data_IF_150362979661
#
_entry.id   IF_150362979661
#
_cell.length_a   1.000
_cell.length_b   1.000
_cell.length_c   1.000
_cell.angle_alpha   90.00
_cell.angle_beta   90.00
_cell.angle_gamma   90.00
#
_symmetry.space_group_name_H-M   'P 1'
#
loop_
_entity.id
_entity.type
_entity.pdbx_description
1 polymer ?
#
# COMPACT_ATOMS: atom_id res chain seq x y z
N UNK A 1 -37.15 -28.05 -4.99
CA UNK A 1 -35.87 -28.21 -4.63
C UNK A 1 -35.61 -27.14 -3.50
N UNK A 2 -35.67 -27.56 -1.96
CA UNK A 2 -34.74 -26.43 -1.14
C UNK A 2 -33.73 -25.75 -1.40
N UNK A 3 -33.88 -24.41 -1.18
CA UNK A 3 -32.82 -23.74 -1.65
C UNK A 3 -31.86 -24.16 -0.64
N UNK A 4 -30.37 -24.32 -1.10
CA UNK A 4 -29.22 -24.47 -0.53
C UNK A 4 -28.89 -23.12 0.44
N UNK A 5 -29.16 -23.52 1.78
CA UNK A 5 -28.48 -22.13 2.43
C UNK A 5 -27.45 -21.85 2.32
N UNK A 6 -27.45 -20.25 1.74
CA UNK A 6 -26.31 -19.37 1.16
C UNK A 6 -25.24 -18.97 2.03
N UNK A 7 -24.29 -19.55 2.67
CA UNK A 7 -23.22 -19.56 2.93
C UNK A 7 -23.04 -18.39 3.67
N UNK A 8 -23.20 -17.92 5.37
CA UNK A 8 -23.55 -16.69 5.42
C UNK A 8 -22.19 -15.66 5.16
N UNK A 9 -22.46 -14.79 4.43
CA UNK A 9 -22.02 -13.77 3.52
C UNK A 9 -21.55 -13.05 4.62
N UNK A 10 -20.25 -12.79 4.90
CA UNK A 10 -19.71 -11.70 6.54
C UNK A 10 -19.82 -10.08 5.77
N UNK A 11 -21.44 -9.71 6.20
CA UNK A 11 -22.17 -8.55 5.81
C UNK A 11 -20.89 -7.38 5.88
N UNK A 12 -20.60 -7.63 7.44
CA UNK A 12 -19.68 -6.80 8.39
C UNK A 12 -18.06 -6.62 7.25
N UNK A 13 -17.57 -7.99 6.73
CA UNK A 13 -16.65 -7.93 6.45
C UNK A 13 -16.71 -7.29 5.16
N UNK A 14 -17.31 -7.20 4.53
CA UNK A 14 -17.47 -6.71 2.63
C UNK A 14 -18.13 -5.25 3.22
N UNK A 15 -18.50 -4.68 3.61
CA UNK A 15 -18.88 -3.14 4.23
C UNK A 15 -17.39 -2.69 4.68
N UNK A 16 -16.80 -2.85 5.35
CA UNK A 16 -15.57 -2.95 5.97
C UNK A 16 -14.33 -2.84 4.90
N UNK A 17 -14.78 -3.26 3.40
CA UNK A 17 -13.64 -3.24 2.12
C UNK A 17 -14.48 -2.01 1.71
N UNK A 18 -15.76 -2.14 1.90
CA UNK A 18 -16.05 -0.61 0.81
C UNK A 18 -15.49 0.41 1.21
N UNK A 19 -15.50 0.75 2.69
CA UNK A 19 -15.50 2.09 3.37
C UNK A 19 -13.93 1.76 3.44
N UNK A 20 -12.92 0.80 3.28
CA UNK A 20 -11.24 0.90 2.64
C UNK A 20 -11.41 1.44 1.64
N UNK A 21 -12.15 1.11 0.67
CA UNK A 21 -11.85 1.63 -0.59
C UNK A 21 -12.11 2.99 -0.82
N UNK A 22 -13.67 3.61 0.30
CA UNK A 22 -13.87 4.88 -0.47
C UNK A 22 -12.47 5.78 0.07
N UNK A 23 -12.07 5.22 1.60
CA UNK A 23 -10.65 5.76 1.83
C UNK A 23 -9.72 6.26 1.02
N UNK A 24 -9.53 5.21 0.13
CA UNK A 24 -8.41 4.83 -0.63
C UNK A 24 -8.54 5.90 -2.05
N UNK A 25 -10.01 6.04 -2.46
CA UNK A 25 -10.54 6.57 -3.46
C UNK A 25 -10.46 8.37 -2.69
N UNK A 26 -10.56 9.02 -1.86
CA UNK A 26 -10.55 10.06 -1.24
C UNK A 26 -8.92 10.46 -1.54
N UNK A 27 -8.03 9.62 -0.96
CA UNK A 27 -6.83 9.83 -1.00
C UNK A 27 -6.25 10.22 -2.68
N UNK A 28 -6.44 9.11 -3.69
CA UNK A 28 -6.35 9.44 -5.16
C UNK A 28 -6.91 10.43 -5.60
N UNK A 29 -7.98 11.24 -4.88
CA UNK A 29 -8.83 12.30 -5.71
C UNK A 29 -7.36 13.62 -5.04
N UNK A 30 -6.49 13.54 -4.32
CA UNK A 30 -6.40 14.23 -3.92
C UNK A 30 -4.65 14.03 -4.99
N UNK A 31 -4.15 13.25 -4.93
CA UNK A 31 -3.23 12.58 -5.61
C UNK A 31 -2.97 12.88 -7.19
N UNK A 32 -4.85 12.93 -8.14
CA UNK A 32 -4.75 13.61 -9.40
C UNK A 32 -5.19 14.85 -9.60
N UNK A 33 -5.91 15.21 -8.36
CA UNK A 33 -5.94 16.60 -8.97
C UNK A 33 -4.62 17.76 -8.12
N UNK A 34 -3.96 17.09 -7.48
CA UNK A 34 -2.56 18.15 -6.78
C UNK A 34 -1.32 17.55 -7.24
N UNK A 35 -0.35 18.23 -7.07
CA UNK A 35 1.55 17.96 -7.58
C UNK A 35 1.50 16.77 -5.90
N UNK A 36 2.23 16.00 -5.96
CA UNK A 36 2.28 15.00 -5.10
C UNK A 36 2.89 15.54 -3.94
N UNK A 37 3.88 16.49 -3.87
CA UNK A 37 4.07 17.55 -2.70
C UNK A 37 3.26 17.85 -2.23
N UNK A 38 1.92 18.23 -2.72
CA UNK A 38 0.64 18.51 -2.12
C UNK A 38 0.22 17.31 -0.54
N UNK A 39 1.10 16.27 -0.79
CA UNK A 39 0.58 15.19 0.49
C UNK A 39 0.93 15.50 1.82
N UNK A 40 2.58 16.09 1.29
CA UNK A 40 3.30 16.71 2.48
C UNK A 40 2.59 18.03 3.11
N UNK A 41 2.41 18.40 1.81
CA UNK A 41 2.16 20.04 2.91
C UNK A 41 1.38 21.05 1.82
N UNK A 42 0.42 21.20 2.10
CA UNK A 42 -0.79 22.02 1.32
C UNK A 42 -0.39 23.19 1.59
N UNK A 43 0.49 23.75 1.64
CA UNK A 43 1.30 25.06 1.42
C UNK A 43 1.55 24.74 -0.06
N UNK A 44 2.01 23.81 -0.05
CA UNK A 44 2.86 23.83 -1.63
C UNK A 44 1.48 24.31 -2.88
N UNK A 45 0.39 23.76 -2.79
CA UNK A 45 -0.41 23.99 -3.52
C UNK A 45 -1.64 25.44 -3.34
N UNK A 46 -1.29 26.19 -2.45
CA UNK A 46 -1.84 27.29 -2.02
C UNK A 46 -2.79 26.85 -1.26
N UNK A 47 -2.82 25.55 -0.37
CA UNK A 47 -3.79 25.20 0.63
C UNK A 47 -2.83 25.74 1.87
N UNK A 48 -2.96 27.37 2.52
CA UNK A 48 -2.53 27.81 3.75
C UNK A 48 -3.58 28.52 4.50
N UNK A 49 -4.56 28.15 4.15
CA UNK A 49 -5.78 28.87 4.53
C UNK A 49 -6.56 27.81 5.49
N UNK A 50 -7.40 28.48 7.16
CA UNK A 50 -6.91 27.55 7.93
C UNK A 50 -8.08 26.27 7.99
N UNK A 51 -9.18 26.59 7.31
CA UNK A 51 -10.11 25.32 6.48
C UNK A 51 -8.86 23.95 5.73
N UNK A 52 -8.50 24.65 5.05
CA UNK A 52 -7.52 23.53 4.24
C UNK A 52 -6.31 22.70 4.89
N UNK A 53 -5.78 23.72 5.63
CA UNK A 53 -5.04 22.98 6.65
C UNK A 53 -5.69 22.10 7.51
N UNK A 54 -6.78 22.29 8.43
CA UNK A 54 -7.50 21.12 8.76
C UNK A 54 -8.08 19.76 8.57
N UNK A 55 -8.78 19.73 6.58
CA UNK A 55 -8.56 19.34 5.78
C UNK A 55 -7.95 18.17 6.09
N UNK A 56 -6.73 19.31 5.48
CA UNK A 56 -5.52 17.81 5.08
C UNK A 56 -5.01 17.12 6.71
N UNK A 57 -5.05 17.84 7.35
CA UNK A 57 -4.82 17.10 8.66
C UNK A 57 -5.42 16.38 9.32
N UNK A 58 -6.47 16.15 9.05
CA UNK A 58 -7.75 15.42 9.41
C UNK A 58 -7.64 14.05 8.23
N UNK A 59 -7.21 14.08 6.70
CA UNK A 59 -7.00 13.42 5.96
C UNK A 59 -5.74 12.61 6.44
N UNK A 60 -4.86 13.35 6.40
CA UNK A 60 -3.60 12.78 6.98
C UNK A 60 -3.36 11.65 8.23
N UNK A 61 -4.05 12.13 9.17
CA UNK A 61 -4.78 11.33 10.43
C UNK A 61 -5.23 10.24 9.59
N UNK A 62 -6.40 10.65 9.47
CA UNK A 62 -7.33 9.69 9.71
C UNK A 62 -7.57 8.26 8.09
N UNK A 63 -7.27 9.16 7.25
CA UNK A 63 -7.49 8.20 5.78
C UNK A 63 -5.80 7.81 5.52
N UNK A 64 -4.58 8.72 4.98
CA UNK A 64 -3.85 8.18 4.50
C UNK A 64 -3.23 7.50 5.19
N UNK A 65 -2.72 6.00 4.26
CA UNK A 65 -2.22 4.86 5.19
C UNK A 65 -3.10 4.12 5.00
N UNK A 66 -3.51 4.60 6.40
CA UNK A 66 -4.81 4.15 7.01
C UNK A 66 -5.86 2.97 6.35
N UNK A 67 -6.49 3.59 5.40
CA UNK A 67 -7.23 3.08 4.57
C UNK A 67 -6.87 1.97 3.54
N UNK A 68 -5.37 2.28 3.26
CA UNK A 68 -4.60 0.73 2.59
C UNK A 68 -3.80 -0.10 3.60
N UNK A 69 -4.05 0.33 4.59
CA UNK A 69 -3.91 -0.80 5.66
C UNK A 69 -4.73 -1.58 6.28
N UNK A 70 -5.91 -1.12 6.15
CA UNK A 70 -7.20 -1.46 6.38
C UNK A 70 -7.71 -2.87 5.48
N UNK A 71 -7.50 -1.82 4.26
CA UNK A 71 -7.66 -2.70 3.50
C UNK A 71 -6.75 -4.08 2.58
N UNK A 72 -5.22 -3.85 3.15
CA UNK A 72 -4.66 -5.26 3.36
C UNK A 72 -4.78 -5.79 4.47
N UNK A 73 -5.04 -5.83 5.55
CA UNK A 73 -5.42 -6.63 6.58
C UNK A 73 -6.67 -7.27 6.34
N UNK A 74 -8.06 -6.70 5.60
CA UNK A 74 -9.51 -7.24 5.18
C UNK A 74 -9.18 -7.95 4.01
N UNK A 75 -7.90 -8.14 2.89
CA UNK A 75 -7.09 -8.62 2.18
C UNK A 75 -6.75 -9.43 2.70
N UNK A 76 -5.90 -10.20 3.57
CA UNK A 76 -5.28 -11.18 4.02
C UNK A 76 -5.88 -11.95 4.88
N UNK A 77 -7.30 -11.42 5.41
CA UNK A 77 -8.28 -12.40 5.74
C UNK A 77 -9.08 -13.09 4.94
N UNK A 78 -9.65 -12.96 3.85
CA UNK A 78 -10.02 -12.92 2.67
C UNK A 78 -9.19 -14.33 1.96
N UNK A 79 -7.94 -14.07 2.35
CA UNK A 79 -7.34 -15.28 1.54
C UNK A 79 -7.18 -16.66 2.63
N UNK A 80 -7.83 -16.08 3.78
CA UNK A 80 -7.57 -17.58 4.54
C UNK A 80 -9.02 -18.12 4.72
N UNK A 81 -9.89 -16.93 4.49
CA UNK A 81 -11.13 -17.26 4.32
C UNK A 81 -11.11 -18.14 3.25
N UNK A 82 -10.57 -17.92 1.83
CA UNK A 82 -10.55 -18.63 0.71
C UNK A 82 -10.24 -20.11 1.08
N UNK A 83 -9.17 -20.09 1.36
CA UNK A 83 -8.30 -21.22 1.84
C UNK A 83 -9.29 -22.41 2.36
N UNK A 84 -9.70 -21.96 3.56
CA UNK A 84 -10.64 -22.69 4.42
C UNK A 84 -11.48 -23.02 4.02
N UNK A 85 -12.32 -22.65 3.59
CA UNK A 85 -13.55 -22.97 2.43
C UNK A 85 -13.55 -23.24 1.19
N UNK A 86 -12.31 -23.62 0.66
CA UNK A 86 -11.95 -24.56 -0.09
C UNK A 86 -11.67 -25.88 0.16
N UNK A 87 -10.94 -26.01 1.33
CA UNK A 87 -10.81 -27.38 2.41
C UNK A 87 -11.79 -27.91 2.74
N UNK A 88 -12.43 -26.41 3.41
CA UNK A 88 -13.76 -27.68 3.53
C UNK A 88 -14.85 -28.15 2.59
N UNK A 89 -15.26 -27.88 1.69
CA UNK A 89 -15.24 -28.12 -0.12
C UNK A 89 -14.71 -29.58 -0.43
N UNK A 90 -13.68 -29.98 -0.05
CA UNK A 90 -12.86 -31.10 -0.90
C UNK A 90 -12.31 -30.27 -2.29
N UNK A 91 -11.94 -28.56 -1.81
CA UNK A 91 -11.61 -28.49 -3.47
C UNK A 91 -10.20 -28.05 -3.50
N UNK A 92 -9.28 -28.44 -4.38
CA UNK A 92 -8.10 -27.77 -4.22
C UNK A 92 -8.16 -25.96 -4.06
N UNK A 93 -7.65 -25.83 -3.23
CA UNK A 93 -7.48 -24.25 -2.81
C UNK A 93 -6.50 -23.65 -3.03
N UNK A 94 -5.59 -24.51 -3.38
CA UNK A 94 -4.55 -23.52 -4.52
C UNK A 94 -5.01 -22.91 -5.93
N UNK A 95 -5.78 -24.24 -6.36
CA UNK A 95 -5.88 -23.99 -8.06
C UNK A 95 -7.10 -22.25 -7.53
N UNK A 96 -7.50 -22.60 -6.42
CA UNK A 96 -8.80 -21.36 -6.69
C UNK A 96 -7.93 -20.43 -6.47
N UNK A 97 -7.06 -19.93 -4.75
CA UNK A 97 -6.65 -19.14 -4.91
C UNK A 97 -5.30 -18.31 -6.09
N UNK A 98 -4.75 -19.14 -6.53
CA UNK A 98 -3.50 -18.74 -7.88
C UNK A 98 -4.54 -18.47 -8.56
N UNK A 99 -6.05 -19.10 -9.39
CA UNK A 99 -6.84 -18.30 -10.18
C UNK A 99 -7.24 -16.68 -10.10
N UNK A 100 -7.45 -16.63 -8.79
CA UNK A 100 -8.11 -15.62 -7.89
C UNK A 100 -6.76 -14.39 -8.26
N UNK A 101 -5.70 -14.70 -7.84
CA UNK A 101 -4.10 -14.10 -7.98
C UNK A 101 -3.98 -13.65 -9.42
N UNK A 102 -4.54 -14.50 -10.58
CA UNK A 102 -3.67 -14.20 -11.55
C UNK A 102 -4.83 -13.39 -12.13
N UNK A 103 -5.93 -13.22 -11.89
CA UNK A 103 -6.79 -12.49 -12.27
C UNK A 103 -6.90 -11.14 -12.04
N UNK A 104 -7.03 -11.25 -10.51
CA UNK A 104 -6.43 -9.90 -9.79
C UNK A 104 -5.08 -9.05 -10.53
N UNK A 105 -4.28 -9.86 -10.60
CA UNK A 105 -2.50 -9.46 -11.65
C UNK A 105 -3.28 -9.06 -12.88
N UNK A 106 -3.94 -9.65 -13.45
CA UNK A 106 -4.23 -9.15 -15.06
C UNK A 106 -4.60 -7.69 -14.87
N UNK A 107 -5.55 -7.88 -14.00
CA UNK A 107 -6.55 -6.67 -14.17
C UNK A 107 -5.71 -5.30 -13.41
N UNK A 108 -5.13 -5.78 -12.50
CA UNK A 108 -3.81 -4.80 -12.00
C UNK A 108 -2.75 -4.32 -13.09
N UNK A 109 -2.34 -5.58 -13.75
CA UNK A 109 -1.24 -4.65 -15.14
C UNK A 109 -1.75 -3.92 -16.28
N UNK A 110 -3.06 -4.64 -16.47
CA UNK A 110 -4.08 -3.73 -17.17
C UNK A 110 -4.45 -2.51 -16.75
N UNK A 111 -4.82 -2.02 -15.48
CA UNK A 111 -4.87 -1.03 -14.45
C UNK A 111 -3.44 -0.22 -14.75
N UNK A 112 -2.50 -0.57 -14.50
CA UNK A 112 -1.32 0.06 -14.30
C UNK A 112 -0.52 0.66 -15.86
N UNK A 113 -1.01 -0.14 -17.00
CA UNK A 113 -0.74 0.08 -18.42
C UNK A 113 -1.23 1.21 -18.93
N UNK A 114 -3.11 1.06 -18.53
CA UNK A 114 -3.80 1.98 -19.05
C UNK A 114 -4.26 2.93 -18.62
N UNK A 115 -4.27 2.60 -17.63
CA UNK A 115 -5.34 3.85 -16.73
C UNK A 115 -4.09 4.64 -15.44
N UNK A 116 -2.98 4.21 -14.77
CA UNK A 116 -2.58 4.84 -13.96
C UNK A 116 -1.20 4.05 -13.27
N UNK A 117 -0.37 4.64 -13.36
CA UNK A 117 1.01 3.96 -12.47
C UNK A 117 1.21 3.52 -11.04
N UNK A 118 0.31 4.06 -10.12
CA UNK A 118 -0.43 3.75 -8.87
C UNK A 118 -1.20 2.33 -8.45
N UNK A 119 -1.10 1.72 -9.54
CA UNK A 119 -1.89 0.26 -9.30
C UNK A 119 -1.28 -0.58 -7.98
N UNK A 120 -1.91 -0.93 -7.37
CA UNK A 120 -2.30 -1.46 -5.85
C UNK A 120 -2.48 -3.39 -5.92
N UNK A 121 -3.40 -3.31 -7.48
CA UNK A 121 -3.77 -4.85 -7.38
C UNK A 121 -2.32 -5.86 -8.10
N UNK A 122 -1.31 -5.40 -8.47
CA UNK A 122 -0.72 -6.33 -8.92
C UNK A 122 0.08 -6.56 -7.75
N UNK A 123 0.77 -5.80 -7.17
CA UNK A 123 1.56 -5.85 -6.02
C UNK A 123 0.43 -7.15 -4.93
N UNK A 124 -0.50 -6.66 -4.68
CA UNK A 124 -1.53 -7.29 -3.60
C UNK A 124 -1.25 -8.83 -4.52
N UNK A 125 -1.88 -8.94 -5.40
CA UNK A 125 -1.78 -10.75 -6.27
C UNK A 125 -0.54 -11.38 -6.00
N UNK A 126 0.96 -10.80 -6.33
CA UNK A 126 1.84 -10.93 -6.27
C UNK A 126 2.33 -11.13 -4.61
N UNK A 127 1.99 -10.65 -3.85
CA UNK A 127 2.25 -10.76 -1.92
C UNK A 127 0.98 -11.94 -2.22
N UNK A 128 -0.42 -12.04 -2.66
CA UNK A 128 -1.12 -13.24 -2.27
C UNK A 128 -0.79 -14.54 -2.67
N UNK A 129 0.21 -14.36 -3.69
CA UNK A 129 1.12 -15.57 -3.97
C UNK A 129 2.13 -16.05 -3.04
N UNK A 130 2.68 -15.57 -2.16
CA UNK A 130 3.60 -15.33 -1.64
C UNK A 130 2.89 -16.15 -0.05
N UNK A 131 2.04 -15.42 0.00
CA UNK A 131 1.47 -15.37 1.38
C UNK A 131 0.40 -17.17 1.68
N UNK A 132 0.30 -17.37 0.48
CA UNK A 132 -0.67 -18.52 0.00
C UNK A 132 0.36 -20.04 1.12
N UNK A 133 1.97 -19.96 0.91
CA UNK A 133 2.91 -20.61 1.60
C UNK A 133 3.09 -20.46 3.42
N UNK A 134 2.42 -19.13 3.55
CA UNK A 134 2.45 -19.45 5.22
C UNK A 134 0.98 -19.40 5.63
N UNK A 135 -0.07 -19.81 4.66
CA UNK A 135 -1.39 -19.96 5.33
C UNK A 135 -1.54 -21.04 6.44
N UNK A 136 -0.73 -21.91 6.74
CA UNK A 136 -0.79 -23.06 7.60
C UNK A 136 -0.02 -22.53 9.07
N UNK A 137 0.80 -21.21 8.52
CA UNK A 137 1.83 -20.82 9.91
C UNK A 137 0.71 -20.35 11.14
N UNK A 138 1.13 -21.14 12.20
CA UNK A 138 0.64 -20.30 13.42
C UNK A 138 0.43 -18.59 13.26
N UNK A 139 -0.26 -17.95 14.25
CA UNK A 139 -0.85 -16.46 14.14
C UNK A 139 0.80 -15.67 14.32
N UNK A 140 1.11 -16.44 15.98
CA UNK A 140 2.63 -16.00 16.15
C UNK A 140 3.50 -16.08 15.38
N UNK A 141 3.71 -16.92 14.38
CA UNK A 141 4.72 -17.17 13.33
C UNK A 141 4.86 -15.65 12.39
N UNK A 142 3.43 -15.81 11.97
CA UNK A 142 3.08 -14.68 11.26
C UNK A 142 3.57 -13.33 11.77
N UNK A 143 2.94 -13.08 13.23
CA UNK A 143 3.66 -11.78 13.36
C UNK A 143 4.97 -11.50 13.65
N UNK A 144 5.96 -12.82 14.63
CA UNK A 144 7.49 -12.64 13.96
C UNK A 144 8.06 -12.08 12.62
N UNK A 145 7.27 -12.69 11.89
CA UNK A 145 7.77 -13.07 10.15
C UNK A 145 7.37 -11.82 9.68
N UNK A 146 5.91 -10.89 10.04
CA UNK A 146 5.41 -9.48 9.68
C UNK A 146 6.70 -8.58 10.51
N UNK A 147 6.44 -8.39 12.09
CA UNK A 147 7.52 -7.90 12.68
C UNK A 147 8.73 -7.34 12.02
N UNK A 148 9.36 -8.70 11.64
CA UNK A 148 10.93 -9.05 11.28
C UNK A 148 10.86 -8.36 9.66
N UNK A 149 10.38 -8.42 9.00
CA UNK A 149 9.99 -7.46 7.55
C UNK A 149 9.63 -6.44 7.74
N UNK A 150 8.95 -5.74 8.65
CA UNK A 150 8.75 -4.11 9.07
C UNK A 150 9.84 -3.44 9.48
N UNK A 151 10.66 -4.00 10.42
CA UNK A 151 11.79 -3.42 11.19
C UNK A 151 12.82 -3.63 9.81
N UNK A 152 13.10 -4.47 9.05
CA UNK A 152 13.79 -4.88 8.31
C UNK A 152 13.63 -3.30 6.99
N UNK A 153 12.19 -3.54 6.69
CA UNK A 153 12.41 -2.33 5.91
C UNK A 153 12.07 -0.79 6.32
N UNK A 154 11.82 -0.84 7.68
CA UNK A 154 12.05 0.47 8.48
C UNK A 154 13.21 1.03 8.67
N UNK A 155 14.54 0.11 8.69
CA UNK A 155 16.18 0.15 9.00
C UNK A 155 16.30 0.65 7.55
N UNK A 156 16.14 0.13 6.67
CA UNK A 156 16.41 0.17 5.04
C UNK A 156 15.80 1.89 4.33
N UNK A 157 14.41 1.70 4.98
CA UNK A 157 14.21 2.91 4.53
C UNK A 157 14.69 4.36 5.11
N UNK A 158 14.98 4.47 6.81
CA UNK A 158 15.42 5.07 7.50
C UNK A 158 17.12 5.61 7.11
N UNK A 159 18.00 4.40 6.45
CA UNK A 159 19.50 4.45 5.70
C UNK A 159 19.36 5.53 4.82
N UNK A 160 18.25 5.13 3.91
CA UNK A 160 18.31 5.48 2.68
C UNK A 160 17.90 7.21 2.67
N UNK A 161 16.73 7.39 3.35
CA UNK A 161 16.89 8.81 3.92
C UNK A 161 17.18 9.41 4.28
N UNK A 162 18.34 8.89 5.64
CA UNK A 162 19.20 9.51 6.55
C UNK A 162 20.26 10.11 5.61
N UNK A 163 21.00 9.08 4.27
CA UNK A 163 21.89 8.87 3.25
C UNK A 163 21.25 10.30 2.57
N UNK A 164 20.37 10.43 2.05
CA UNK A 164 20.12 11.79 1.38
C UNK A 164 19.69 13.24 2.36
N UNK A 165 19.68 13.05 2.88
CA UNK A 165 19.41 13.90 4.30
C UNK A 165 20.88 14.48 4.79
N UNK A 166 21.53 13.59 5.15
CA UNK A 166 23.14 13.65 5.25
C UNK A 166 23.99 14.58 4.14
N UNK A 167 23.69 14.18 2.83
CA UNK A 167 24.27 14.91 1.48
C UNK A 167 23.58 15.84 1.17
N UNK A 168 21.83 16.20 1.38
CA UNK A 168 21.76 17.41 1.47
C UNK A 168 22.20 18.62 2.33
N UNK A 169 22.99 17.81 3.81
CA UNK A 169 23.15 18.54 4.63
C UNK A 169 24.68 19.26 4.47
N UNK A 170 25.33 18.47 3.33
CA UNK A 170 26.46 18.66 3.03
C UNK A 170 26.83 19.47 2.40
N UNK A 171 26.03 19.16 1.05
CA UNK A 171 25.76 20.17 -0.12
C UNK A 171 25.62 21.38 0.40
N UNK A 172 24.61 21.73 1.40
CA UNK A 172 24.33 23.11 1.84
C UNK A 172 25.25 23.71 2.95
N UNK A 173 26.63 23.53 3.44
CA UNK A 173 27.63 23.49 4.34
C UNK A 173 28.41 24.98 3.67
N UNK A 174 28.88 26.14 4.10
CA UNK A 174 29.61 27.14 3.75
C UNK A 174 30.71 26.26 3.35
N UNK A 175 31.40 26.11 1.62
CA UNK A 175 32.79 25.59 1.05
C UNK A 175 32.31 24.38 1.10
N UNK A 176 31.66 23.86 0.98
CA UNK A 176 31.03 22.39 0.12
C UNK A 176 31.54 22.26 -1.05
N UNK A 177 32.78 21.55 -1.50
CA UNK A 177 33.09 21.34 -3.10
C UNK A 177 32.25 21.13 -3.83
N UNK A 178 32.60 21.76 -4.99
CA UNK A 178 31.74 21.51 -6.09
C UNK A 178 31.66 19.80 -6.80
N UNK A 179 32.08 18.85 -6.51
CA UNK A 179 32.40 17.28 -6.46
C UNK A 179 30.91 17.51 -5.15
N UNK A 180 30.77 17.51 -3.93
CA UNK A 180 29.33 17.24 -3.22
C UNK A 180 28.08 17.66 -3.81
N UNK A 181 28.52 18.99 -4.35
CA UNK A 181 27.06 19.38 -4.68
C UNK A 181 26.47 19.36 -5.86
N UNK A 182 27.53 18.45 -6.70
CA UNK A 182 27.25 17.18 -8.31
C UNK A 182 26.81 16.22 -8.02
N UNK A 183 27.03 15.22 -7.34
CA UNK A 183 26.73 14.20 -6.34
C UNK A 183 25.60 14.39 -5.50
N UNK A 184 24.94 15.44 -5.21
CA UNK A 184 23.97 15.80 -4.30
C UNK A 184 23.05 15.85 -5.85
N UNK A 185 22.95 16.66 -6.68
CA UNK A 185 22.03 16.92 -7.74
C UNK A 185 21.85 15.43 -9.05
N UNK A 186 22.95 14.78 -9.24
CA UNK A 186 22.86 13.44 -9.50
C UNK A 186 21.82 12.67 -9.27
N UNK A 187 22.44 12.87 -7.61
CA UNK A 187 21.48 11.62 -6.86
C UNK A 187 20.33 11.94 -7.11
N UNK A 188 19.66 13.66 -6.78
CA UNK A 188 18.27 13.75 -6.59
C UNK A 188 17.67 13.91 -8.42
N UNK A 189 18.58 14.14 -9.32
CA UNK A 189 18.20 13.74 -10.72
C UNK A 189 17.41 12.38 -11.12
N UNK A 190 18.00 11.54 -10.52
CA UNK A 190 17.68 10.08 -10.09
C UNK A 190 16.32 9.85 -10.17
N UNK A 191 16.17 10.61 -8.95
CA UNK A 191 14.63 10.64 -8.34
C UNK A 191 13.30 11.69 -9.25
N UNK A 192 13.77 12.31 -10.16
CA UNK A 192 12.83 13.01 -11.01
C UNK A 192 12.10 12.85 -12.04
N UNK A 193 11.93 11.47 -12.16
CA UNK A 193 11.28 10.76 -13.31
C UNK A 193 9.77 11.39 -13.34
#
# INVERSE_FOLDING_TARGET
MPATPSSPRYLELDAMRGFAVMGILLMNIVGFAMPDMAYFSPAVYGGTDTPDVIAWALSFVFVDGKMRGLFTLLFGASVMLVIERAEAKGQNSAKIHYSRMLWLAIFGLAHFFFLWSGDILFLYAAIGCIIYFMADMSAEKLFHYGLLIYIAGFIAYSAIMGSLLYMQYQAGLPGASEAVISEFKDAMADFSI
#
